data_IF_808126295384
#
_entry.id   IF_808126295384
#
_cell.length_a   1.000
_cell.length_b   1.000
_cell.length_c   1.000
_cell.angle_alpha   90.00
_cell.angle_beta   90.00
_cell.angle_gamma   90.00
#
_symmetry.space_group_name_H-M   'P 1'
#
loop_
_entity.id
_entity.type
_entity.pdbx_description
1 polymer ?
#
# COMPACT_ATOMS: atom_id res chain seq x y z
N UNK A 1 25.87 3.14 -54.26
CA UNK A 1 26.05 1.71 -53.20
C UNK A 1 27.20 2.14 -53.26
N UNK A 2 27.91 2.58 -51.26
CA UNK A 2 27.15 1.48 -50.28
C UNK A 2 27.21 2.67 -48.91
N UNK A 3 26.45 2.51 -48.54
CA UNK A 3 26.58 3.26 -47.05
C UNK A 3 27.37 2.32 -45.96
N UNK A 4 28.37 2.52 -45.45
CA UNK A 4 28.96 1.56 -44.60
C UNK A 4 27.26 1.88 -42.93
N UNK A 5 27.26 0.58 -42.46
CA UNK A 5 26.50 1.14 -41.20
C UNK A 5 27.33 1.63 -40.11
N UNK A 6 27.26 1.86 -39.28
CA UNK A 6 28.26 2.06 -38.02
C UNK A 6 26.73 2.51 -37.06
N UNK A 7 26.76 1.13 -36.49
CA UNK A 7 25.92 0.55 -35.11
C UNK A 7 27.00 0.18 -34.14
N UNK A 8 27.15 -0.22 -32.68
CA UNK A 8 26.02 0.06 -32.35
C UNK A 8 26.75 0.97 -30.41
N UNK A 9 26.11 1.49 -29.95
CA UNK A 9 25.80 1.46 -28.22
C UNK A 9 26.95 2.58 -27.74
N UNK A 10 26.12 3.56 -27.70
CA UNK A 10 26.59 4.68 -26.30
C UNK A 10 27.42 4.21 -25.32
N UNK A 11 28.70 4.17 -25.86
CA UNK A 11 30.51 3.36 -24.82
C UNK A 11 30.02 3.99 -23.38
N UNK A 12 29.26 5.38 -22.96
CA UNK A 12 29.68 6.11 -21.64
C UNK A 12 28.55 6.19 -21.16
N UNK A 13 27.31 5.19 -21.22
CA UNK A 13 26.64 4.83 -20.18
C UNK A 13 27.46 4.63 -18.67
N UNK A 14 27.13 5.50 -17.83
CA UNK A 14 27.57 5.15 -16.57
C UNK A 14 27.02 3.75 -15.95
N UNK A 15 28.33 2.84 -16.27
CA UNK A 15 28.05 1.51 -15.60
C UNK A 15 27.03 1.34 -13.95
N UNK A 16 26.22 1.37 -13.65
CA UNK A 16 24.93 0.72 -13.03
C UNK A 16 26.03 0.27 -11.74
N UNK A 17 26.52 1.06 -10.29
CA UNK A 17 27.02 0.19 -9.35
C UNK A 17 25.95 -0.48 -8.59
N UNK A 18 25.40 -1.74 -9.11
CA UNK A 18 24.80 -2.56 -8.25
C UNK A 18 25.34 -2.41 -6.87
N UNK A 19 26.81 -2.84 -6.81
CA UNK A 19 27.33 -3.01 -5.26
C UNK A 19 27.44 -2.09 -4.39
N UNK A 20 26.86 -0.83 -4.79
CA UNK A 20 27.13 0.78 -4.13
C UNK A 20 25.19 0.61 -3.70
N UNK A 21 24.44 0.02 -4.05
CA UNK A 21 23.05 -0.47 -3.72
C UNK A 21 22.89 -1.26 -3.15
N UNK A 22 23.96 -2.21 -3.22
CA UNK A 22 23.93 -3.37 -1.89
C UNK A 22 24.42 -2.76 -1.15
N UNK A 23 25.21 -2.89 -1.25
CA UNK A 23 25.82 -1.65 0.59
C UNK A 23 25.05 -0.63 0.65
N UNK A 24 24.35 0.70 0.32
CA UNK A 24 23.84 1.26 0.84
C UNK A 24 22.17 0.36 1.14
N UNK A 25 21.79 -0.34 1.01
CA UNK A 25 20.90 -1.43 1.18
C UNK A 25 20.75 -2.50 2.37
N UNK A 26 22.32 -2.79 2.52
CA UNK A 26 23.45 -3.29 3.75
C UNK A 26 23.25 -2.61 5.01
N UNK A 27 23.79 -1.02 5.26
CA UNK A 27 23.74 -0.10 5.84
C UNK A 27 22.48 0.37 6.33
N UNK A 28 21.31 0.46 5.55
CA UNK A 28 19.60 0.86 5.90
C UNK A 28 19.34 -0.16 6.54
N UNK A 29 19.72 -1.75 6.89
CA UNK A 29 19.00 -2.67 7.50
C UNK A 29 20.33 -2.61 8.92
N UNK A 30 21.42 -2.25 8.67
CA UNK A 30 22.26 -2.69 9.81
C UNK A 30 21.79 -0.97 10.83
N UNK A 31 21.54 0.13 9.91
CA UNK A 31 20.99 1.19 10.99
C UNK A 31 19.40 0.87 11.55
N UNK A 32 18.54 0.11 11.14
CA UNK A 32 17.17 -0.13 11.21
C UNK A 32 17.39 -1.10 12.85
N UNK A 33 18.43 -2.56 12.13
CA UNK A 33 18.53 -3.48 13.80
C UNK A 33 19.45 -2.35 14.47
N UNK A 34 19.81 -1.52 14.30
CA UNK A 34 20.55 -0.72 15.69
C UNK A 34 19.73 0.03 16.17
N UNK A 35 18.73 0.61 15.73
CA UNK A 35 17.78 1.40 15.64
C UNK A 35 16.43 0.73 16.78
N UNK A 36 16.90 -0.71 16.38
CA UNK A 36 15.60 -1.12 17.08
C UNK A 36 16.02 -2.17 18.58
N UNK A 37 17.42 -1.84 18.67
CA UNK A 37 18.24 -2.46 20.05
C UNK A 37 18.36 -1.11 20.71
N UNK A 38 19.00 -0.02 20.42
CA UNK A 38 19.12 1.32 20.95
C UNK A 38 17.78 2.13 21.49
N UNK A 39 16.50 1.87 21.01
CA UNK A 39 15.17 2.51 21.14
C UNK A 39 14.63 1.45 22.11
N UNK A 40 14.96 0.76 22.55
CA UNK A 40 14.75 -0.67 23.49
C UNK A 40 12.96 -1.01 22.66
N UNK A 41 12.78 -1.08 21.18
CA UNK A 41 11.65 -1.09 20.93
C UNK A 41 10.73 -2.71 21.06
N UNK A 42 11.92 -3.51 21.33
CA UNK A 42 11.67 -4.91 22.30
C UNK A 42 10.63 -4.61 23.74
N UNK A 43 11.09 -3.68 24.21
CA UNK A 43 9.99 -3.28 25.38
C UNK A 43 8.63 -2.68 25.23
N UNK A 44 8.47 -2.23 24.01
CA UNK A 44 6.95 -2.02 23.32
C UNK A 44 6.37 -2.52 22.56
N UNK A 45 7.20 -3.99 22.16
CA UNK A 45 6.47 -4.87 21.46
C UNK A 45 6.99 -5.56 22.63
N UNK A 46 6.80 -5.32 23.98
CA UNK A 46 6.57 -6.96 24.87
C UNK A 46 5.40 -7.44 24.81
N UNK A 47 4.97 -8.76 24.43
CA UNK A 47 3.83 -9.47 24.37
C UNK A 47 2.72 -8.99 25.45
N UNK A 48 3.30 -8.83 26.71
CA UNK A 48 2.26 -8.02 27.53
C UNK A 48 1.42 -7.41 27.65
N UNK A 49 1.97 -6.24 26.66
CA UNK A 49 1.84 -4.75 26.82
C UNK A 49 1.39 -4.61 25.18
N UNK A 50 1.25 -5.13 24.43
CA UNK A 50 -0.15 -5.62 23.38
C UNK A 50 -1.18 -5.95 23.89
N UNK A 51 -1.70 -6.96 24.51
CA UNK A 51 -2.50 -7.09 25.00
C UNK A 51 -3.51 -6.19 26.30
N UNK A 52 -2.17 -5.45 26.94
CA UNK A 52 -3.06 -4.14 27.97
C UNK A 52 -3.38 -3.43 27.04
N UNK A 53 -2.46 -2.77 25.70
CA UNK A 53 -2.73 -1.33 25.12
C UNK A 53 -4.23 -1.89 24.16
N UNK A 54 -4.41 -3.02 23.70
CA UNK A 54 -6.04 -3.57 23.36
C UNK A 54 -6.96 -3.50 23.91
N UNK A 55 -6.64 -4.11 25.46
CA UNK A 55 -7.48 -4.02 26.23
C UNK A 55 -8.55 -2.55 26.67
N UNK A 56 -7.11 -1.64 26.73
CA UNK A 56 -7.33 -0.12 27.07
C UNK A 56 -7.98 0.77 25.85
N UNK A 57 -8.01 -0.10 24.25
CA UNK A 57 -8.42 1.00 23.29
C UNK A 57 -9.63 0.05 22.99
N UNK A 58 -10.05 -0.97 23.46
CA UNK A 58 -11.21 -1.70 23.05
C UNK A 58 -12.21 -1.16 24.49
N UNK A 59 -11.29 -0.75 25.40
CA UNK A 59 -12.14 -0.31 26.58
C UNK A 59 -12.88 1.25 26.12
N UNK A 60 -11.99 1.85 25.49
CA UNK A 60 -12.06 3.53 24.91
C UNK A 60 -13.14 3.40 23.68
N UNK A 61 -13.32 2.21 22.63
CA UNK A 61 -14.11 1.43 21.88
C UNK A 61 -15.38 2.18 22.23
N UNK A 62 -15.68 0.88 23.41
CA UNK A 62 -16.57 0.54 24.15
C UNK A 62 -17.60 1.62 24.37
N UNK A 63 -16.46 2.95 25.00
CA UNK A 63 -17.35 4.22 25.54
C UNK A 63 -17.49 4.94 24.91
N UNK A 64 -16.48 5.45 23.85
CA UNK A 64 -16.95 6.23 22.67
C UNK A 64 -18.13 5.43 21.36
N UNK A 65 -18.82 4.28 21.61
CA UNK A 65 -19.42 3.95 20.82
C UNK A 65 -18.98 4.58 19.25
N UNK A 66 -20.34 5.09 18.42
CA UNK A 66 -20.25 5.31 17.38
C UNK A 66 -18.93 6.53 16.89
N UNK A 67 -19.69 7.33 18.29
CA UNK A 67 -17.78 8.60 17.86
C UNK A 67 -16.81 8.21 17.66
N UNK A 68 -16.32 6.61 18.56
CA UNK A 68 -14.89 6.15 18.13
C UNK A 68 -14.66 5.72 16.96
N UNK A 69 -15.77 5.46 16.29
CA UNK A 69 -15.59 4.89 14.86
C UNK A 69 -15.35 6.09 14.05
N UNK A 70 -15.84 7.28 14.29
CA UNK A 70 -15.93 8.65 13.20
C UNK A 70 -14.19 9.27 13.52
N UNK A 71 -14.02 9.16 15.07
CA UNK A 71 -12.64 9.79 15.60
C UNK A 71 -10.82 8.35 15.05
N UNK A 72 -11.41 6.85 15.39
CA UNK A 72 -10.59 6.49 14.52
C UNK A 72 -10.34 6.51 13.22
N UNK A 73 -11.85 6.84 12.05
CA UNK A 73 -11.99 7.27 10.66
C UNK A 73 -10.88 8.42 10.48
N UNK A 74 -10.79 9.42 11.46
CA UNK A 74 -10.30 10.70 11.20
C UNK A 74 -8.73 10.60 11.36
N UNK A 75 -8.96 9.85 12.49
CA UNK A 75 -6.87 9.58 12.46
C UNK A 75 -6.69 8.76 11.78
N UNK A 76 -6.93 7.43 11.00
CA UNK A 76 -6.36 6.48 9.89
C UNK A 76 -6.74 7.97 8.63
N UNK A 77 -7.45 8.80 8.42
CA UNK A 77 -7.33 9.24 7.50
C UNK A 77 -5.97 10.28 7.04
N UNK A 78 -5.64 10.62 8.42
CA UNK A 78 -4.42 11.66 8.74
C UNK A 78 -3.28 10.77 8.46
N UNK A 79 -2.76 9.86 9.05
CA UNK A 79 -1.91 8.68 8.82
C UNK A 79 -1.46 8.48 7.43
N UNK A 80 -2.68 7.58 6.91
CA UNK A 80 -2.92 7.72 5.69
C UNK A 80 -2.26 8.85 4.63
N UNK A 81 -2.71 9.99 4.77
CA UNK A 81 -2.22 10.81 3.89
C UNK A 81 -0.56 11.56 4.50
N UNK A 82 -0.16 11.55 5.96
CA UNK A 82 1.17 11.08 6.45
C UNK A 82 2.30 10.35 5.89
N UNK A 83 1.52 9.18 4.82
CA UNK A 83 2.34 7.92 4.41
C UNK A 83 2.25 7.25 5.29
N UNK A 84 1.53 7.11 6.22
CA UNK A 84 1.65 5.48 7.29
C UNK A 84 1.40 4.30 6.06
N UNK A 85 1.28 3.28 6.05
CA UNK A 85 0.84 2.34 5.61
C UNK A 85 -0.58 1.75 6.00
N UNK A 86 -1.50 2.08 5.03
CA UNK A 86 -3.15 1.75 5.11
C UNK A 86 -2.87 -0.05 5.76
N UNK A 87 -2.10 -0.99 5.31
CA UNK A 87 -2.39 -2.19 6.15
C UNK A 87 -2.36 -2.21 8.10
N UNK A 88 -1.47 -1.06 8.09
CA UNK A 88 -1.66 -0.68 9.95
C UNK A 88 -2.93 -0.19 10.47
N UNK A 89 -3.21 0.70 9.46
CA UNK A 89 -5.15 1.10 9.97
C UNK A 89 -5.65 0.10 10.13
N UNK A 90 -5.80 -0.74 8.49
CA UNK A 90 -6.73 -1.78 8.49
C UNK A 90 -6.61 -2.87 9.62
N UNK A 91 -5.33 -3.31 10.29
CA UNK A 91 -5.01 -4.49 11.12
C UNK A 91 -5.23 -3.70 12.56
N UNK A 92 -5.16 -2.27 12.45
CA UNK A 92 -5.83 -1.94 13.85
C UNK A 92 -7.32 -2.18 13.90
N UNK A 93 -7.77 -1.79 13.25
CA UNK A 93 -9.42 -1.33 12.99
C UNK A 93 -10.20 -2.85 12.89
N UNK A 94 -9.46 -3.93 12.52
CA UNK A 94 -9.82 -4.83 13.00
C UNK A 94 -9.71 -5.75 14.32
N UNK A 95 -8.60 -5.21 15.07
CA UNK A 95 -8.58 -5.66 16.10
C UNK A 95 -9.56 -5.26 16.84
N UNK A 96 -9.86 -3.43 16.77
CA UNK A 96 -10.74 -3.07 17.68
C UNK A 96 -12.29 -3.71 16.87
N UNK A 97 -12.44 -3.28 15.88
CA UNK A 97 -13.59 -4.10 15.63
C UNK A 97 -14.40 -5.06 14.51
N UNK A 98 -13.62 -5.92 15.03
CA UNK A 98 -13.62 -7.16 13.85
C UNK A 98 -13.21 -6.53 12.38
N UNK A 99 -13.00 -8.04 11.93
CA UNK A 99 -12.79 -8.08 10.47
C UNK A 99 -13.58 -7.21 9.68
N UNK A 100 -15.02 -7.28 9.40
CA UNK A 100 -15.87 -6.09 8.79
C UNK A 100 -15.96 -4.90 9.38
N UNK A 101 -15.57 -4.20 10.64
CA UNK A 101 -15.02 -3.24 10.93
C UNK A 101 -13.84 -2.49 10.48
N UNK A 102 -12.76 -3.37 9.88
CA UNK A 102 -11.75 -3.43 9.76
C UNK A 102 -11.78 -3.15 8.24
N UNK A 103 -12.43 -4.14 7.56
CA UNK A 103 -12.69 -3.72 5.75
C UNK A 103 -13.96 -2.02 5.88
N UNK A 104 -14.59 -1.95 6.41
CA UNK A 104 -15.06 -0.85 6.18
C UNK A 104 -14.78 0.30 6.90
N UNK A 105 -14.26 0.46 7.64
CA UNK A 105 -13.20 1.67 8.33
C UNK A 105 -11.97 1.70 7.48
N UNK A 106 -11.38 0.70 6.99
CA UNK A 106 -9.89 0.69 5.80
C UNK A 106 -10.40 1.02 4.80
N UNK A 107 -11.76 0.40 4.51
CA UNK A 107 -12.19 1.09 2.73
C UNK A 107 -12.40 2.56 2.90
N UNK A 108 -12.70 3.18 4.14
CA UNK A 108 -13.35 4.56 4.33
C UNK A 108 -11.92 5.71 4.06
N UNK A 109 -11.54 5.27 5.23
CA UNK A 109 -10.16 6.05 5.58
C UNK A 109 -8.76 5.76 4.49
N UNK A 110 -9.16 4.83 3.45
CA UNK A 110 -8.28 4.98 1.97
C UNK A 110 -8.43 5.71 1.32
N UNK A 111 -10.08 5.62 0.69
CA UNK A 111 -10.33 6.93 -0.04
C UNK A 111 -10.70 7.57 0.13
N UNK A 112 -11.17 8.18 1.57
CA UNK A 112 -10.76 9.81 2.19
C UNK A 112 -9.39 10.61 1.96
N UNK A 113 -9.02 9.61 2.26
CA UNK A 113 -7.29 9.75 2.78
C UNK A 113 -6.67 10.20 1.15
N UNK A 114 -6.68 9.01 0.02
CA UNK A 114 -6.76 9.31 -1.53
C UNK A 114 -7.02 10.75 -1.92
N UNK A 115 -8.51 10.59 -2.14
CA UNK A 115 -8.91 12.19 -2.49
C UNK A 115 -8.04 13.13 -1.60
N UNK A 116 -8.18 13.44 -0.77
CA UNK A 116 -7.50 14.89 0.13
C UNK A 116 -5.65 14.60 -0.73
N UNK A 117 -4.93 13.62 -0.87
CA UNK A 117 -4.02 13.51 -1.33
C UNK A 117 -3.99 14.14 -2.63
N UNK A 118 -5.31 13.63 -3.30
CA UNK A 118 -5.50 14.31 -4.78
C UNK A 118 -5.45 15.75 -5.19
N UNK A 119 -6.61 16.15 -4.12
CA UNK A 119 -6.93 17.33 -4.06
C UNK A 119 -5.04 18.24 -3.50
N UNK A 120 -4.60 17.79 -2.15
CA UNK A 120 -3.46 18.49 -2.43
C UNK A 120 -2.76 18.48 -3.33
N UNK A 121 -2.34 17.55 -4.09
CA UNK A 121 -1.43 17.00 -5.20
C UNK A 121 -1.74 18.10 -6.04
N UNK A 122 -3.00 17.72 -6.52
CA UNK A 122 -3.69 19.02 -8.04
C UNK A 122 -3.73 20.45 -7.46
N UNK A 123 -3.63 20.78 -6.28
CA UNK A 123 -3.24 22.69 -6.40
C UNK A 123 -2.23 22.77 -5.58
N UNK A 124 -1.29 22.00 -5.24
CA UNK A 124 -0.13 22.55 -4.61
C UNK A 124 1.30 21.72 -5.05
N UNK A 125 0.99 20.61 -5.58
CA UNK A 125 2.23 19.45 -5.74
C UNK A 125 2.56 19.34 -7.44
N UNK A 126 1.15 19.50 -8.41
CA UNK A 126 1.51 19.20 -9.80
C UNK A 126 2.61 19.91 -10.52
N UNK A 127 2.71 21.35 -10.36
CA UNK A 127 3.70 22.36 -10.95
C UNK A 127 5.05 21.66 -10.41
N UNK A 128 5.55 21.43 -9.19
CA UNK A 128 6.50 20.69 -8.76
C UNK A 128 7.08 19.51 -9.47
N UNK A 129 6.14 18.66 -9.69
CA UNK A 129 6.65 17.24 -9.54
C UNK A 129 6.50 17.31 -11.58
N UNK A 130 6.19 18.06 -12.49
CA UNK A 130 5.92 18.29 -13.57
C UNK A 130 7.42 18.79 -13.96
N UNK A 131 8.18 19.45 -12.88
CA UNK A 131 9.75 20.20 -13.08
C UNK A 131 10.37 19.32 -13.08
N UNK A 132 10.17 17.84 -12.09
CA UNK A 132 10.92 17.12 -12.04
C UNK A 132 10.80 15.61 -12.65
N UNK A 133 9.95 15.53 -12.78
CA UNK A 133 9.47 14.01 -13.79
C UNK A 133 8.90 14.04 -14.95
N UNK A 134 8.45 15.59 -15.59
CA UNK A 134 7.44 16.01 -16.57
C UNK A 134 7.98 14.59 -18.05
N UNK A 135 9.00 14.71 -18.44
CA UNK A 135 9.54 13.90 -19.51
C UNK A 135 9.19 12.42 -19.11
N UNK A 136 8.95 11.92 -17.61
CA UNK A 136 8.68 10.63 -17.91
C UNK A 136 7.16 10.30 -17.66
N UNK A 137 6.13 11.46 -17.46
CA UNK A 137 4.48 11.44 -16.96
C UNK A 137 3.91 11.64 -18.30
N UNK A 138 5.13 12.49 -19.53
CA UNK A 138 3.94 12.17 -20.66
C UNK A 138 3.30 10.96 -21.63
N UNK A 139 4.00 10.04 -21.37
CA UNK A 139 3.29 8.78 -21.97
C UNK A 139 2.60 8.37 -21.35
N UNK A 140 2.78 7.85 -19.81
CA UNK A 140 1.62 7.17 -18.96
C UNK A 140 0.80 8.68 -18.83
N UNK A 141 0.60 9.86 -18.85
CA UNK A 141 -0.88 10.80 -18.96
C UNK A 141 -1.43 10.07 -20.05
N UNK A 142 -1.03 10.23 -21.11
CA UNK A 142 -1.83 9.76 -22.44
C UNK A 142 -3.11 8.40 -22.35
N UNK A 143 -2.10 7.13 -21.68
CA UNK A 143 -2.33 6.01 -21.36
C UNK A 143 -3.77 6.16 -20.55
N UNK A 144 -3.60 6.88 -19.16
CA UNK A 144 -4.37 7.24 -17.86
C UNK A 144 -5.51 7.91 -18.24
N UNK A 145 -5.86 9.01 -19.36
CA UNK A 145 -6.83 10.07 -19.86
C UNK A 145 -7.72 9.34 -20.46
N UNK A 146 -7.76 8.17 -21.30
CA UNK A 146 -8.87 7.30 -21.73
C UNK A 146 -9.24 6.16 -20.76
N UNK A 147 -8.75 5.43 -19.92
CA UNK A 147 -9.17 4.70 -18.69
C UNK A 147 -8.70 4.73 -17.75
N UNK A 148 -9.01 5.75 -16.80
CA UNK A 148 -8.33 6.10 -15.57
C UNK A 148 -8.99 5.70 -14.79
N UNK A 149 -10.01 5.11 -14.70
CA UNK A 149 -10.48 4.24 -13.24
C UNK A 149 -9.88 2.69 -13.86
N UNK A 150 -9.98 1.93 -14.83
CA UNK A 150 -9.43 0.80 -15.29
C UNK A 150 -8.06 0.64 -14.62
N UNK A 151 -6.77 1.88 -14.62
CA UNK A 151 -5.66 2.16 -14.37
C UNK A 151 -5.59 1.91 -13.05
N UNK A 152 -6.25 3.04 -12.41
CA UNK A 152 -6.31 3.07 -10.68
C UNK A 152 -6.36 1.29 -10.26
N UNK A 153 -7.58 0.65 -10.37
CA UNK A 153 -7.87 -0.81 -10.42
C UNK A 153 -6.53 -1.29 -10.34
N UNK A 154 -6.17 -1.41 -11.55
CA UNK A 154 -4.41 -2.43 -11.51
C UNK A 154 -3.89 -2.13 -10.88
N UNK A 155 -3.15 -0.51 -10.81
CA UNK A 155 -1.99 0.08 -9.80
C UNK A 155 -2.38 -0.84 -8.37
N UNK A 156 -3.44 -0.22 -8.07
CA UNK A 156 -4.22 -0.85 -6.32
C UNK A 156 -3.72 -2.11 -6.18
N UNK A 157 -4.15 -3.01 -7.32
CA UNK A 157 -4.04 -4.20 -7.09
C UNK A 157 -2.28 -5.45 -7.34
N UNK A 158 -1.25 -4.41 -8.31
CA UNK A 158 -0.46 -4.82 -8.82
C UNK A 158 0.68 -4.22 -7.36
N UNK A 159 0.60 -2.73 -6.86
CA UNK A 159 1.25 -2.08 -5.81
C UNK A 159 0.46 -2.38 -4.41
N UNK A 160 0.19 -4.17 -3.93
CA UNK A 160 -0.58 -4.44 -2.61
C UNK A 160 -0.19 -4.20 -1.45
N UNK A 161 1.38 -3.59 -1.07
CA UNK A 161 1.16 -3.34 -0.18
C UNK A 161 2.48 -1.98 0.12
N UNK A 162 2.68 -0.95 -1.31
CA UNK A 162 3.33 -0.24 -1.00
C UNK A 162 2.60 1.24 -0.80
N UNK A 163 2.83 2.21 0.36
CA UNK A 163 2.33 3.30 0.74
C UNK A 163 2.53 4.49 -0.05
N UNK A 164 4.05 4.49 -1.00
CA UNK A 164 4.03 5.95 -1.64
C UNK A 164 2.86 5.94 -2.70
N UNK A 165 2.35 4.88 -3.32
CA UNK A 165 1.31 4.33 -4.22
C UNK A 165 -0.01 5.35 -4.24
N UNK A 166 -0.27 6.07 -3.34
CA UNK A 166 -1.49 7.36 -2.84
C UNK A 166 -1.01 8.61 -3.39
N UNK A 167 0.12 9.12 -3.05
CA UNK A 167 0.88 9.91 -3.80
C UNK A 167 0.75 9.99 -4.85
N UNK A 168 1.76 9.34 -5.62
CA UNK A 168 2.10 8.76 -7.17
C UNK A 168 0.81 8.81 -7.61
N UNK A 169 -0.12 7.98 -7.41
CA UNK A 169 -1.59 8.38 -8.38
C UNK A 169 -2.26 9.49 -8.32
N UNK A 170 -2.06 10.74 -6.96
CA UNK A 170 -2.56 11.54 -6.71
C UNK A 170 -2.02 12.78 -7.96
N UNK A 171 -0.97 12.40 -8.19
CA UNK A 171 0.15 13.41 -9.38
C UNK A 171 -0.68 12.83 -10.75
N UNK A 172 -0.91 12.32 -10.75
CA UNK A 172 -1.51 11.72 -12.59
C UNK A 172 -2.79 12.65 -13.05
N UNK A 173 -2.78 12.56 -14.12
CA UNK A 173 -3.99 13.08 -14.33
C UNK A 173 -5.18 12.40 -14.70
N UNK A 174 -5.66 11.92 -13.52
CA UNK A 174 -6.77 11.48 -13.28
C UNK A 174 -8.27 11.93 -13.11
N UNK A 175 -9.38 11.73 -13.24
CA UNK A 175 -10.29 11.86 -12.77
C UNK A 175 -10.57 12.29 -11.52
N UNK A 176 -11.19 12.64 -10.70
CA UNK A 176 -11.54 12.65 -9.11
C UNK A 176 -12.45 11.40 -8.91
N UNK A 177 -12.87 10.72 -9.68
CA UNK A 177 -14.52 9.69 -9.58
C UNK A 177 -13.31 8.64 -10.13
N UNK A 178 -12.80 8.21 -10.90
CA UNK A 178 -11.88 7.24 -11.40
C UNK A 178 -10.85 6.79 -10.29
N UNK A 179 -10.29 8.03 -9.73
CA UNK A 179 -9.74 7.68 -8.40
C UNK A 179 -10.28 7.06 -7.12
N UNK A 180 -11.38 7.56 -6.83
CA UNK A 180 -12.27 6.93 -5.92
C UNK A 180 -12.54 5.93 -6.24
N UNK A 181 -13.29 5.52 -7.42
CA UNK A 181 -14.15 4.11 -7.41
C UNK A 181 -12.98 3.12 -7.85
N UNK A 182 -12.13 3.72 -8.47
CA UNK A 182 -10.61 2.92 -8.46
C UNK A 182 -9.98 2.10 -7.54
N UNK A 183 -10.03 3.20 -6.23
CA UNK A 183 -9.37 2.83 -5.18
C UNK A 183 -10.11 1.83 -4.44
N UNK A 184 -11.30 2.15 -4.25
CA UNK A 184 -12.15 1.54 -3.55
C UNK A 184 -12.28 0.44 -4.22
N UNK A 185 -12.83 -0.15 -5.57
CA UNK A 185 -12.53 -1.74 -6.08
C UNK A 185 -11.57 -2.47 -5.91
N UNK A 186 -9.82 -1.45 -6.18
CA UNK A 186 -8.84 -2.27 -6.54
C UNK A 186 -7.87 -2.07 -5.03
N UNK A 187 -8.82 -1.43 -3.94
CA UNK A 187 -7.78 -2.16 -2.89
C UNK A 187 -9.01 -2.87 -1.79
N UNK A 188 -9.93 -3.20 -2.27
CA UNK A 188 -10.92 -4.25 -1.69
C UNK A 188 -10.40 -5.36 -1.38
N UNK A 189 -10.13 -6.35 -2.56
CA UNK A 189 -9.23 -7.89 -2.14
C UNK A 189 -7.67 -7.38 -0.95
N UNK A 190 -7.32 -6.70 -0.67
CA UNK A 190 -6.11 -6.08 0.12
C UNK A 190 -6.59 -5.79 1.55
N UNK A 191 -7.86 -5.40 1.66
CA UNK A 191 -8.13 -4.58 2.63
C UNK A 191 -8.87 -6.24 3.68
N UNK A 192 -9.76 -6.70 2.67
CA UNK A 192 -10.24 -8.19 3.34
C UNK A 192 -9.52 -8.95 3.73
N UNK A 193 -8.12 -9.30 3.59
CA UNK A 193 -6.97 -9.73 3.61
C UNK A 193 -6.65 -9.60 4.81
N UNK A 194 -5.76 -8.29 4.65
CA UNK A 194 -5.73 -7.52 6.13
C UNK A 194 -6.48 -7.43 7.28
N UNK A 195 -7.94 -6.97 7.28
CA UNK A 195 -8.72 -7.16 8.42
C UNK A 195 -8.94 -8.37 8.76
N UNK A 196 -9.18 -9.81 8.06
CA UNK A 196 -9.02 -10.73 8.29
C UNK A 196 -7.93 -11.48 9.63
N UNK A 197 -6.87 -11.01 8.73
CA UNK A 197 -5.20 -11.33 9.67
C UNK A 197 -5.57 -10.38 10.94
N UNK A 198 -6.11 -9.00 10.48
CA UNK A 198 -6.17 -8.38 12.32
C UNK A 198 -7.08 -8.71 13.12
N UNK A 199 -8.22 -9.26 12.84
CA UNK A 199 -9.13 -9.77 13.63
C UNK A 199 -8.60 -10.93 14.49
N UNK A 200 -7.69 -12.02 13.94
CA UNK A 200 -7.26 -13.47 13.93
C UNK A 200 -5.86 -13.24 14.41
N UNK A 201 -4.98 -12.66 14.12
CA UNK A 201 -3.69 -12.57 14.43
C UNK A 201 -3.38 -11.82 15.76
N UNK A 202 -4.41 -10.78 16.39
CA UNK A 202 -3.91 -9.51 17.25
C UNK A 202 -4.68 -10.15 17.65
N UNK A 203 -5.79 -10.94 17.96
CA UNK A 203 -6.26 -11.58 19.26
C UNK A 203 -5.59 -12.70 19.42
N UNK A 204 -5.07 -13.22 18.51
CA UNK A 204 -4.26 -14.74 19.30
C UNK A 204 -2.54 -14.24 19.75
N UNK A 205 -2.16 -13.25 19.01
CA UNK A 205 -1.31 -13.09 19.59
C UNK A 205 -0.85 -12.40 21.22
N UNK A 206 -2.16 -11.31 21.42
CA UNK A 206 -2.43 -10.52 22.67
C UNK A 206 -2.89 -11.56 23.72
N UNK A 207 -3.70 -12.46 23.92
CA UNK A 207 -4.38 -13.76 24.85
C UNK A 207 -4.22 -14.87 24.16
N UNK A 208 -3.44 -15.47 23.44
CA UNK A 208 -3.37 -16.87 22.97
C UNK A 208 -2.44 -17.40 22.30
N UNK A 209 -0.80 -17.10 23.02
CA UNK A 209 0.17 -17.01 21.89
C UNK A 209 0.49 -18.18 21.75
N UNK A 210 0.35 -19.07 22.42
CA UNK A 210 0.85 -20.59 22.75
C UNK A 210 -0.14 -21.61 21.83
N UNK A 211 -1.36 -20.78 21.27
CA UNK A 211 -2.42 -21.37 20.48
C UNK A 211 -1.85 -20.64 18.95
N UNK A 212 -1.13 -19.34 18.81
CA UNK A 212 -0.56 -19.20 17.28
C UNK A 212 0.85 -19.96 16.94
N UNK A 213 -0.18 -21.00 16.33
CA UNK A 213 0.90 -21.94 15.15
C UNK A 213 1.05 -21.34 13.86
N UNK A 214 2.22 -20.84 13.55
CA UNK A 214 2.38 -20.26 11.99
C UNK A 214 1.73 -21.02 11.13
N UNK A 215 1.73 -22.35 10.88
CA UNK A 215 0.93 -23.35 9.95
C UNK A 215 -0.72 -23.35 10.54
N UNK A 216 -1.59 -22.74 11.35
CA UNK A 216 -2.08 -22.57 11.50
C UNK A 216 -3.24 -22.13 10.34
N UNK A 217 -4.57 -22.97 9.52
CA UNK A 217 -5.38 -22.77 8.84
C UNK A 217 -5.91 -21.52 8.84
N UNK A 218 -6.17 -20.55 10.00
CA UNK A 218 -6.22 -19.37 10.26
C UNK A 218 -4.99 -18.48 9.79
N UNK A 219 -3.97 -18.73 9.34
CA UNK A 219 -2.71 -17.94 8.88
C UNK A 219 -2.39 -18.24 8.43
N UNK A 220 -2.53 -19.40 7.43
CA UNK A 220 -1.86 -19.76 6.17
C UNK A 220 -3.01 -19.52 5.15
N UNK A 221 -4.58 -19.43 5.47
CA UNK A 221 -5.51 -19.17 4.71
C UNK A 221 -5.27 -17.90 3.83
N UNK A 222 -4.77 -16.68 4.51
CA UNK A 222 -4.99 -15.15 4.21
C UNK A 222 -3.91 -15.15 3.04
N UNK A 223 -2.40 -16.04 3.80
CA UNK A 223 -1.06 -15.87 3.17
C UNK A 223 -1.54 -16.60 1.89
N UNK A 224 -1.95 -17.38 1.49
CA UNK A 224 -2.15 -18.21 0.56
C UNK A 224 -3.11 -17.27 -0.53
N UNK A 225 -4.16 -16.88 0.20
CA UNK A 225 -5.36 -16.01 -0.34
C UNK A 225 -4.42 -14.69 -0.96
N UNK A 226 -3.52 -13.87 -0.70
CA UNK A 226 -2.80 -12.68 -0.58
C UNK A 226 -2.05 -13.07 -1.88
N UNK A 227 -1.06 -14.41 -1.97
CA UNK A 227 -0.58 -15.00 -2.66
C UNK A 227 -0.71 -15.57 -4.12
N UNK A 228 -1.96 -16.38 -4.15
CA UNK A 228 -2.95 -16.55 -5.00
C UNK A 228 -3.91 -15.61 -5.92
N UNK A 229 -4.29 -14.15 -5.42
CA UNK A 229 -4.34 -13.06 -5.33
C UNK A 229 -3.45 -12.36 -6.54
N UNK A 230 -2.07 -12.02 -5.73
CA UNK A 230 -0.72 -11.66 -6.13
C UNK A 230 -0.30 -12.39 -7.64
N UNK A 231 -1.00 -13.91 -7.41
CA UNK A 231 -0.78 -14.67 -8.60
C UNK A 231 -1.57 -14.32 -9.64
N UNK A 232 -2.95 -14.33 -9.65
CA UNK A 232 -3.85 -14.30 -10.45
C UNK A 232 -4.35 -13.09 -11.16
N UNK A 233 -3.46 -11.74 -10.35
CA UNK A 233 -3.56 -10.30 -10.67
C UNK A 233 -2.11 -10.94 -12.32
N UNK A 234 -1.31 -11.22 -11.52
CA UNK A 234 0.10 -11.19 -12.56
C UNK A 234 -0.24 -12.01 -13.83
N UNK A 235 -1.62 -12.72 -13.85
CA UNK A 235 -1.67 -13.55 -14.80
C UNK A 235 -2.58 -12.28 -15.31
N UNK A 236 -3.68 -11.89 -14.86
CA UNK A 236 -4.15 -10.58 -15.77
C UNK A 236 -3.71 -9.70 -16.27
N UNK A 237 -2.60 -9.57 -15.26
CA UNK A 237 -1.43 -8.44 -16.19
C UNK A 237 -1.19 -8.73 -17.57
N UNK A 238 -0.31 -9.71 -17.98
CA UNK A 238 -0.11 -10.70 -19.01
C UNK A 238 -0.64 -10.36 -20.01
N UNK A 239 -2.17 -10.85 -19.66
CA UNK A 239 -3.09 -10.19 -20.77
C UNK A 239 -3.32 -9.17 -21.16
N UNK A 240 -3.08 -8.08 -20.37
CA UNK A 240 -3.20 -6.68 -20.38
C UNK A 240 -2.32 -5.44 -21.35
N UNK A 241 -0.50 -6.41 -21.07
CA UNK A 241 0.67 -5.86 -21.83
C UNK A 241 0.44 -6.85 -22.93
N UNK A 242 -0.43 -7.51 -23.10
CA UNK A 242 -0.49 -8.03 -24.64
C UNK A 242 -1.05 -6.40 -25.91
N UNK A 243 0.51 -6.33 -26.70
CA UNK A 243 0.26 -5.08 -27.40
C UNK A 243 -0.76 -5.68 -28.46
N UNK A 244 -1.78 -5.81 -28.31
CA UNK A 244 -2.70 -5.91 -29.06
C UNK A 244 -3.13 -3.83 -29.57
N UNK A 245 -2.18 -3.77 -30.51
CA UNK A 245 -2.36 -2.36 -31.37
C UNK A 245 -1.13 -2.54 -32.36
N UNK A 246 -1.40 -3.67 -33.62
CA UNK A 246 -1.25 -3.77 -34.56
C UNK A 246 -1.27 -4.86 -36.00
N UNK A 247 -2.51 -4.62 -35.48
CA UNK A 247 -3.64 -5.40 -36.93
C UNK A 247 -5.12 -5.11 -36.47
N UNK A 248 -5.49 -3.81 -36.63
CA UNK A 248 -6.80 -3.77 -37.09
C UNK A 248 -6.46 -2.12 -38.30
#
# INVERSE_FOLDING_TARGET
MTVSPTDPHDENAPKENWWLRALIGLMLLALMAWAYYMLDLGRYVDRQQIGAHLTVLRLWRAEAGILGMIEFAAAGVAFIVLNVPCALIVLAAAALYGALGGIFLGVLSLNIATILIYLIGRHFGRAAVMRVFGRAMHPVERHFSNRGLISVIHLRLLFFALPPVNWFLAVMNLRLRDLALGTLIGSLPKIVVYAWLGDVLIDKLAYHPDQLHWYSPEVLTPMLAGIVLSLLLRVVDRFWISPRAEQA
#
